data_IF_427935080216
#
_entry.id   IF_427935080216
#
_cell.length_a   1.000
_cell.length_b   1.000
_cell.length_c   1.000
_cell.angle_alpha   90.00
_cell.angle_beta   90.00
_cell.angle_gamma   90.00
#
_symmetry.space_group_name_H-M   'P 1'
#
loop_
_entity.id
_entity.type
_entity.pdbx_description
1 polymer ?
#
# COMPACT_ATOMS: atom_id res chain seq x y z
N UNK A 1 -8.65 -14.98 -4.08
CA UNK A 1 -8.35 -14.18 -3.12
C UNK A 1 -7.41 -14.40 -2.11
N UNK A 2 -7.78 -16.23 -1.37
CA UNK A 2 -7.00 -16.51 0.08
C UNK A 2 -5.86 -16.69 -0.30
N UNK A 3 -4.55 -16.85 -1.42
CA UNK A 3 -3.40 -16.71 -1.55
C UNK A 3 -2.77 -15.14 -0.63
N UNK A 4 -3.51 -14.05 -1.27
CA UNK A 4 -3.07 -13.43 -1.24
C UNK A 4 -3.45 -12.73 0.15
N UNK A 5 -3.82 -13.09 0.54
CA UNK A 5 -4.51 -12.93 1.83
C UNK A 5 -3.56 -13.60 3.15
N UNK A 6 -3.02 -14.67 2.47
CA UNK A 6 -1.81 -15.82 3.14
C UNK A 6 -0.29 -14.54 3.12
N UNK A 7 -0.48 -14.11 1.85
CA UNK A 7 0.88 -13.26 1.86
C UNK A 7 0.47 -11.55 2.88
N UNK A 8 -0.30 -11.63 3.10
CA UNK A 8 -0.54 -10.22 3.62
C UNK A 8 -0.03 -10.75 5.75
N UNK A 9 -1.36 -11.74 5.95
CA UNK A 9 -0.57 -13.00 7.14
C UNK A 9 1.04 -12.73 7.51
N UNK A 10 1.95 -13.24 6.37
CA UNK A 10 3.41 -13.32 6.79
C UNK A 10 3.62 -12.14 6.43
N UNK A 11 3.49 -11.25 5.75
CA UNK A 11 4.27 -9.76 6.21
C UNK A 11 3.91 -9.17 7.05
N UNK A 12 3.12 -9.26 7.86
CA UNK A 12 1.98 -8.69 9.49
C UNK A 12 3.23 -8.49 10.01
N UNK A 13 4.47 -9.04 10.20
CA UNK A 13 5.83 -8.70 11.15
C UNK A 13 6.76 -7.50 11.03
N UNK A 14 7.39 -7.28 9.90
CA UNK A 14 7.23 -6.54 8.63
C UNK A 14 7.13 -4.99 8.73
N UNK A 15 6.06 -4.85 8.19
CA UNK A 15 5.02 -3.80 8.73
C UNK A 15 5.07 -3.61 9.40
N UNK A 16 4.75 -3.48 10.77
CA UNK A 16 4.87 -3.18 12.05
C UNK A 16 6.22 -2.55 12.78
N UNK A 17 7.42 -3.38 11.44
CA UNK A 17 8.68 -2.58 12.25
C UNK A 17 9.57 -1.82 10.93
N UNK A 18 8.33 -1.71 9.92
CA UNK A 18 9.13 -1.10 8.75
C UNK A 18 8.05 0.56 9.32
N UNK A 19 7.33 0.73 10.03
CA UNK A 19 6.86 2.15 10.21
C UNK A 19 7.57 2.64 11.26
N UNK A 20 8.84 1.53 11.63
CA UNK A 20 9.92 1.76 12.81
C UNK A 20 11.28 2.08 12.59
N UNK A 21 11.49 1.45 11.22
CA UNK A 21 13.12 0.74 11.13
C UNK A 21 13.18 1.45 9.86
N UNK A 22 14.01 2.88 9.84
CA UNK A 22 14.97 3.09 9.32
C UNK A 22 14.79 3.79 7.85
N UNK A 23 14.88 5.20 7.86
CA UNK A 23 15.36 6.29 6.82
C UNK A 23 16.72 5.83 5.99
N UNK A 24 17.72 4.64 6.47
CA UNK A 24 18.42 4.09 6.27
C UNK A 24 19.05 2.92 5.25
N UNK A 25 17.91 3.05 4.18
CA UNK A 25 18.20 2.51 2.75
C UNK A 25 19.56 3.55 2.13
N UNK A 26 20.73 2.83 1.99
CA UNK A 26 22.05 3.82 1.38
C UNK A 26 21.45 3.69 -0.34
N UNK A 27 20.01 4.40 -0.25
CA UNK A 27 19.81 4.30 -1.77
C UNK A 27 21.77 5.47 -2.17
N UNK A 28 22.17 5.09 -3.44
CA UNK A 28 23.32 5.98 -3.63
C UNK A 28 21.97 6.89 -4.61
N UNK A 29 21.94 8.21 -3.80
CA UNK A 29 21.18 8.89 -5.46
C UNK A 29 22.58 9.32 -5.85
N UNK A 30 22.76 8.76 -7.44
CA UNK A 30 23.43 9.31 -8.10
C UNK A 30 23.55 10.81 -8.28
N UNK A 31 22.00 10.85 -8.50
CA UNK A 31 21.75 12.22 -8.66
C UNK A 31 20.74 13.31 -7.29
N UNK A 32 21.00 14.36 -6.99
CA UNK A 32 20.32 14.90 -6.55
C UNK A 32 18.95 15.19 -6.40
N UNK A 33 18.06 14.93 -8.20
CA UNK A 33 16.30 15.08 -8.53
C UNK A 33 16.18 13.55 -7.70
N UNK A 34 16.94 12.08 -7.67
CA UNK A 34 16.61 11.20 -7.42
C UNK A 34 16.13 11.45 -5.80
N UNK A 35 16.88 11.45 -5.07
CA UNK A 35 16.63 12.03 -3.87
C UNK A 35 15.67 12.38 -3.22
N UNK A 36 15.19 13.88 -3.87
CA UNK A 36 13.90 15.10 -3.76
C UNK A 36 12.24 13.55 -4.03
N UNK A 37 12.64 13.33 -5.33
CA UNK A 37 11.47 12.01 -5.50
C UNK A 37 11.63 11.13 -4.37
N UNK A 38 12.05 10.38 -4.16
CA UNK A 38 12.72 9.77 -2.65
C UNK A 38 12.16 9.77 -1.79
N UNK A 39 12.37 11.32 -1.28
CA UNK A 39 11.38 12.15 -0.02
C UNK A 39 9.72 11.79 -0.33
N UNK A 40 9.41 12.19 -1.37
CA UNK A 40 8.11 13.01 -1.93
C UNK A 40 7.63 11.57 -1.88
N UNK A 41 8.07 10.62 -2.89
CA UNK A 41 7.51 9.12 -2.72
C UNK A 41 7.25 8.59 -1.49
N UNK A 42 8.42 8.54 -0.48
CA UNK A 42 8.60 8.70 1.21
C UNK A 42 6.92 8.85 2.12
N UNK A 43 6.76 10.10 1.84
CA UNK A 43 5.73 10.95 2.41
C UNK A 43 4.33 10.05 1.20
N UNK A 44 4.32 10.26 0.48
CA UNK A 44 2.69 9.65 -0.43
C UNK A 44 2.35 8.35 0.49
N UNK A 45 3.21 7.55 0.06
CA UNK A 45 3.54 5.58 0.53
C UNK A 45 2.61 6.16 1.82
N UNK A 46 3.51 6.62 3.01
CA UNK A 46 3.25 6.99 4.37
C UNK A 46 2.03 7.43 4.54
N UNK A 47 1.48 8.56 3.96
CA UNK A 47 -0.01 9.44 3.71
C UNK A 47 -0.92 8.31 3.62
N UNK A 48 -1.06 7.15 2.30
CA UNK A 48 -1.80 6.03 1.86
C UNK A 48 -1.57 4.55 2.63
N UNK A 49 -0.62 4.47 2.94
CA UNK A 49 -0.42 3.52 4.47
C UNK A 49 -1.16 3.95 6.05
N UNK A 50 -0.80 4.94 6.25
CA UNK A 50 -2.29 5.82 7.19
C UNK A 50 -3.47 5.71 7.20
N UNK A 51 -3.67 6.42 5.84
CA UNK A 51 -5.19 6.50 5.15
C UNK A 51 -6.09 5.25 5.12
N UNK A 52 -5.19 3.81 4.64
CA UNK A 52 -5.74 2.26 4.78
C UNK A 52 -5.65 2.51 6.40
N UNK A 53 -5.38 2.06 7.09
CA UNK A 53 -4.98 1.75 8.41
C UNK A 53 -6.78 2.35 9.23
N UNK A 54 -6.45 3.29 9.09
CA UNK A 54 -7.81 4.28 9.41
C UNK A 54 -9.02 3.22 8.63
N UNK A 55 -8.99 3.77 7.48
CA UNK A 55 -10.27 2.91 7.09
C UNK A 55 -10.61 0.91 7.56
N UNK A 56 -9.10 0.13 7.59
CA UNK A 56 -9.38 -0.89 8.36
C UNK A 56 -9.87 -0.98 9.63
N UNK A 57 -9.70 0.36 10.33
CA UNK A 57 -9.70 0.15 12.23
C UNK A 57 -11.55 0.59 12.19
N UNK A 58 -11.71 1.51 11.23
CA UNK A 58 -12.84 1.79 11.04
C UNK A 58 -13.91 0.98 10.45
N UNK A 59 -13.43 -0.13 10.11
CA UNK A 59 -14.27 -1.01 9.46
C UNK A 59 -14.22 -1.87 10.74
N UNK A 60 -13.24 -2.44 11.14
CA UNK A 60 -13.37 -3.52 12.61
C UNK A 60 -14.21 -3.04 13.43
N UNK A 61 -13.73 -1.20 13.77
CA UNK A 61 -15.47 -1.22 14.76
C UNK A 61 -17.17 -1.13 14.21
N UNK A 62 -16.83 -0.25 12.64
CA UNK A 62 -18.50 -0.60 12.16
C UNK A 62 -18.73 -2.22 12.12
N UNK A 63 -18.04 -3.33 11.90
CA UNK A 63 -18.54 -4.64 11.44
C UNK A 63 -19.02 -5.18 12.72
N UNK A 64 -18.66 -5.01 13.91
CA UNK A 64 -18.83 -5.16 15.25
C UNK A 64 -20.01 -4.40 15.55
N UNK A 65 -20.49 -3.67 14.91
CA UNK A 65 -22.27 -3.25 15.15
C UNK A 65 -23.50 -3.14 13.66
N UNK A 66 -22.68 -3.71 13.35
CA UNK A 66 -23.57 -3.89 11.63
C UNK A 66 -23.32 -5.35 11.25
N UNK A 67 -23.50 -6.36 11.89
CA UNK A 67 -23.72 -7.67 12.22
C UNK A 67 -24.78 -8.07 12.81
N UNK A 68 -25.51 -7.14 12.29
CA UNK A 68 -27.09 -7.13 12.47
C UNK A 68 -28.09 -6.83 11.06
N UNK A 69 -27.18 -6.10 10.06
CA UNK A 69 -28.04 -6.31 9.04
C UNK A 69 -26.91 -6.32 7.78
N UNK A 70 -27.66 -7.14 6.52
CA UNK A 70 -26.98 -7.32 5.42
C UNK A 70 -26.88 -6.33 4.57
N UNK A 71 -26.26 -7.10 3.36
CA UNK A 71 -25.91 -7.02 1.92
C UNK A 71 -24.99 -7.76 1.39
N UNK A 72 -24.84 -8.48 1.04
CA UNK A 72 -23.78 -9.65 1.06
C UNK A 72 -22.83 -9.64 -0.45
N UNK A 73 -23.32 -8.56 -1.22
CA UNK A 73 -22.66 -8.67 -2.95
C UNK A 73 -21.82 -7.59 -2.91
N UNK A 74 -21.68 -5.95 -2.45
CA UNK A 74 -21.59 -4.60 -2.37
C UNK A 74 -20.48 -4.96 -1.34
N UNK A 75 -20.73 -5.65 -0.17
CA UNK A 75 -19.77 -5.76 0.86
C UNK A 75 -18.67 -6.46 0.53
N UNK A 76 -18.90 -7.65 -0.85
CA UNK A 76 -17.75 -8.45 -1.27
C UNK A 76 -16.44 -7.64 -2.40
N UNK A 77 -17.00 -6.77 -2.80
CA UNK A 77 -16.20 -5.68 -4.09
C UNK A 77 -15.17 -5.02 -2.91
N UNK A 78 -16.26 -4.07 -2.30
CA UNK A 78 -15.18 -3.45 -1.16
C UNK A 78 -14.40 -4.09 -0.28
N UNK A 79 -14.30 -5.29 -0.12
CA UNK A 79 -13.33 -6.17 0.50
C UNK A 79 -11.87 -6.09 -0.29
N UNK A 80 -12.62 -6.89 -1.48
CA UNK A 80 -11.66 -6.94 -2.39
C UNK A 80 -10.86 -5.99 -3.03
N UNK A 81 -10.99 -5.04 -2.84
CA UNK A 81 -10.44 -3.17 -3.02
C UNK A 81 -9.80 -3.24 -2.27
N UNK A 82 -10.45 -3.50 -1.28
CA UNK A 82 -9.38 -2.96 0.23
C UNK A 82 -8.19 -3.97 0.73
N UNK A 83 -8.66 -5.29 0.07
CA UNK A 83 -6.99 -6.45 0.17
C UNK A 83 -6.38 -5.99 -1.25
N UNK A 84 -6.56 -5.82 -2.24
CA UNK A 84 -5.88 -5.60 -3.30
C UNK A 84 -4.77 -3.70 -2.60
N UNK A 85 -5.78 -2.86 -2.12
CA UNK A 85 -4.74 -1.89 -1.99
C UNK A 85 -3.54 -2.14 -0.82
N UNK A 86 -4.17 -2.96 0.11
CA UNK A 86 -3.23 -3.71 1.08
C UNK A 86 -2.20 -4.11 0.58
N UNK A 87 -2.39 -5.12 -0.47
CA UNK A 87 -1.21 -5.89 -1.27
C UNK A 87 -0.15 -5.07 -2.51
N UNK A 88 -0.78 -4.02 -2.90
CA UNK A 88 -0.46 -2.57 -3.68
C UNK A 88 0.46 -1.70 -2.61
N UNK A 89 0.37 -1.68 -1.95
CA UNK A 89 0.54 -0.76 -0.90
C UNK A 89 2.33 -1.81 0.17
N UNK A 90 2.02 -2.85 0.33
CA UNK A 90 3.00 -3.61 0.97
C UNK A 90 3.75 -4.03 -0.11
N UNK A 91 3.61 -4.65 -1.45
CA UNK A 91 4.41 -4.75 -2.32
C UNK A 91 5.82 -3.48 -2.66
N UNK A 92 4.58 -2.11 -2.99
CA UNK A 92 5.82 -1.01 -3.05
C UNK A 92 6.82 -1.03 -2.24
N UNK A 93 6.23 -0.90 -0.72
CA UNK A 93 6.65 -0.46 0.48
C UNK A 93 8.46 -1.52 0.74
N UNK A 94 7.65 -2.59 0.11
CA UNK A 94 9.11 -3.90 -0.14
C UNK A 94 10.24 -3.24 -1.34
N UNK A 95 9.54 -2.98 -2.56
CA UNK A 95 10.65 -1.97 -3.27
C UNK A 95 11.15 -1.09 -2.52
N UNK A 96 10.56 0.31 -2.10
CA UNK A 96 11.42 1.12 -1.64
C UNK A 96 12.47 0.93 -0.44
N UNK A 97 12.13 -0.46 -0.09
CA UNK A 97 12.94 -0.84 1.21
C UNK A 97 14.44 -1.62 0.53
N UNK A 98 14.61 -1.95 -0.76
CA UNK A 98 15.33 -2.64 -1.35
C UNK A 98 16.62 -2.41 -1.19
N UNK A 99 18.00 -2.97 -0.86
CA UNK A 99 19.49 -2.16 -0.85
C UNK A 99 19.82 -1.58 -2.52
N UNK A 100 19.29 -2.19 -3.25
CA UNK A 100 19.14 -1.41 -4.89
C UNK A 100 18.30 -1.04 -5.19
N UNK A 101 17.66 0.31 -5.44
CA UNK A 101 16.98 1.03 -6.36
C UNK A 101 16.92 1.56 -7.20
N UNK A 102 16.69 1.28 -8.97
CA UNK A 102 16.85 1.84 -9.95
C UNK A 102 15.58 2.80 -10.19
N UNK A 103 16.13 3.40 -10.93
CA UNK A 103 14.92 4.87 -11.27
C UNK A 103 13.83 3.96 -12.07
N UNK A 104 14.00 2.62 -12.80
CA UNK A 104 12.47 2.49 -13.05
C UNK A 104 11.96 1.09 -12.06
N UNK A 105 12.39 1.08 -10.90
CA UNK A 105 11.49 0.51 -9.36
C UNK A 105 11.03 1.59 -8.92
N UNK A 106 11.96 3.08 -8.99
CA UNK A 106 11.27 4.64 -8.66
C UNK A 106 10.01 4.35 -9.51
N UNK A 107 9.93 4.92 -10.83
CA UNK A 107 8.77 5.12 -11.50
C UNK A 107 7.76 4.54 -11.36
N UNK A 108 7.84 2.59 -11.34
CA UNK A 108 7.17 2.03 -11.03
C UNK A 108 6.18 2.08 -9.66
N UNK A 109 7.14 2.27 -8.23
CA UNK A 109 6.56 2.95 -7.14
C UNK A 109 5.32 3.92 -6.92
N UNK A 110 6.08 4.93 -7.99
CA UNK A 110 5.33 6.43 -8.00
C UNK A 110 3.99 5.95 -8.78
N UNK A 111 4.23 5.30 -10.20
CA UNK A 111 2.72 4.98 -10.76
C UNK A 111 1.58 3.99 -10.09
N UNK A 112 2.17 3.36 -9.59
CA UNK A 112 1.48 2.33 -8.23
C UNK A 112 0.97 2.90 -7.18
N UNK A 113 1.62 3.69 -6.46
CA UNK A 113 0.86 5.00 -5.65
C UNK A 113 0.00 5.58 -6.19
N UNK A 114 0.03 6.26 -7.26
CA UNK A 114 -0.80 7.44 -7.94
C UNK A 114 -1.90 7.02 -8.24
N UNK A 115 -1.63 5.72 -8.97
CA UNK A 115 -3.61 5.03 -8.93
C UNK A 115 -4.53 4.64 -8.12
N UNK A 116 -3.96 4.64 -6.87
CA UNK A 116 -4.72 4.93 -5.79
C UNK A 116 -4.91 5.93 -5.20
N UNK A 117 -6.27 6.45 -5.18
CA UNK A 117 -7.01 7.62 -4.20
C UNK A 117 -7.99 7.00 -3.39
N UNK A 118 -8.21 7.74 -2.51
CA UNK A 118 -8.86 7.66 -1.59
C UNK A 118 -9.65 8.75 -1.35
N UNK A 119 -11.29 8.52 -1.31
CA UNK A 119 -12.41 9.42 -1.04
C UNK A 119 -12.88 9.62 0.24
N UNK A 120 -12.59 9.73 1.21
CA UNK A 120 -13.22 9.41 2.44
C UNK A 120 -12.37 8.41 3.12
N UNK A 121 -14.02 7.35 3.01
CA UNK A 121 -13.31 5.68 3.41
C UNK A 121 -13.95 4.87 1.48
N UNK A 122 -13.95 5.38 0.75
CA UNK A 122 -13.95 4.78 -0.57
C UNK A 122 -12.49 4.68 -1.31
N UNK A 123 -12.13 3.29 -1.89
CA UNK A 123 -10.93 3.51 -2.09
C UNK A 123 -11.24 3.64 -3.62
N UNK A 124 -10.60 4.24 -4.41
CA UNK A 124 -10.69 3.77 -6.03
C UNK A 124 -9.39 3.44 -6.71
N UNK A 125 -9.20 2.64 -7.23
CA UNK A 125 -7.71 1.53 -8.16
C UNK A 125 -8.20 2.15 -9.80
N UNK A 126 -7.05 2.44 -10.34
CA UNK A 126 -7.17 2.45 -11.70
C UNK A 126 -6.77 1.53 -11.72
N UNK A 127 -7.40 0.39 -13.01
CA UNK A 127 -6.95 -0.75 -13.42
C UNK A 127 -4.93 -0.70 -13.83
N UNK A 128 -4.64 -1.95 -13.42
CA UNK A 128 -3.02 -2.27 -13.97
C UNK A 128 -2.88 -3.13 -13.92
N UNK A 129 -1.74 -3.36 -15.37
CA UNK A 129 -1.17 -4.83 -15.83
C UNK A 129 0.05 -5.20 -15.36
N UNK A 130 0.64 -4.41 -14.73
CA UNK A 130 1.97 -4.87 -13.84
C UNK A 130 1.57 -5.44 -12.57
N UNK A 131 1.99 -6.54 -12.51
CA UNK A 131 1.82 -6.44 -10.69
C UNK A 131 3.34 -6.54 -10.14
N UNK A 132 3.88 -6.56 -11.12
CA UNK A 132 5.77 -6.34 -10.20
C UNK A 132 6.41 -5.21 -10.99
N UNK A 133 7.62 -4.47 -10.40
CA UNK A 133 9.04 -3.75 -11.44
C UNK A 133 9.20 -4.76 -12.18
N UNK A 134 9.32 -4.16 -13.44
CA UNK A 134 10.21 -4.79 -15.04
C UNK A 134 11.73 -4.29 -14.57
#
# INVERSE_FOLDING_TARGET
MRVFWEFLCADKDEFSSVMKVSHQTQVSPQDPLDLELLTEMRTNLQKKEKKLKEILRSQSCIVKKFKKNESKSSSVRVKDELLIAQIELRVVSRVMTMSKLTTEKLIWCQEKIDRMSFNGRKIHMEPSFSLLPC
#
